data_IF_885085000068
#
_entry.id   IF_885085000068
#
_cell.length_a   1.000
_cell.length_b   1.000
_cell.length_c   1.000
_cell.angle_alpha   90.00
_cell.angle_beta   90.00
_cell.angle_gamma   90.00
#
_symmetry.space_group_name_H-M   'P 1'
#
loop_
_entity.id
_entity.type
_entity.pdbx_description
1 polymer ?
#
# COMPACT_ATOMS: atom_id res chain seq x y z
N UNK A 1 16.73 -4.69 -9.18
CA UNK A 1 16.30 -5.04 -7.71
C UNK A 1 17.38 -5.43 -7.12
N UNK A 2 18.20 -4.93 -5.92
CA UNK A 2 18.82 -5.55 -4.99
C UNK A 2 18.37 -5.98 -3.90
N UNK A 3 19.87 -6.97 -3.25
CA UNK A 3 19.49 -7.54 -1.82
C UNK A 3 18.51 -6.99 -0.86
N UNK A 4 17.82 -5.67 -1.10
CA UNK A 4 17.53 -4.88 -0.21
C UNK A 4 15.93 -4.69 -0.74
N UNK A 5 15.12 -4.99 0.55
CA UNK A 5 13.38 -4.21 0.56
C UNK A 5 13.17 -3.17 0.57
N UNK A 6 12.34 -2.66 -0.59
CA UNK A 6 12.12 -0.96 0.06
C UNK A 6 10.86 -0.63 0.27
N UNK A 7 10.56 -0.03 1.07
CA UNK A 7 8.99 0.13 1.98
C UNK A 7 8.35 1.46 1.27
N UNK A 8 7.30 1.08 0.83
CA UNK A 8 6.76 2.27 0.04
C UNK A 8 6.06 2.98 1.05
N UNK A 9 5.74 4.17 1.11
CA UNK A 9 5.24 5.06 1.98
C UNK A 9 4.24 5.52 1.66
N UNK A 10 2.75 5.15 1.98
CA UNK A 10 1.74 5.53 1.58
C UNK A 10 1.51 6.80 2.40
N UNK A 11 0.72 7.76 1.62
CA UNK A 11 0.02 9.19 1.83
C UNK A 11 -0.76 8.68 3.33
N UNK A 12 -0.31 8.82 4.65
CA UNK A 12 -1.25 8.09 5.74
C UNK A 12 -1.87 9.37 6.34
N UNK A 13 -1.33 10.70 5.77
CA UNK A 13 -2.31 11.65 6.47
C UNK A 13 -3.58 12.15 5.61
N UNK A 14 -3.27 12.23 3.98
CA UNK A 14 -4.50 12.17 3.30
C UNK A 14 -5.19 11.06 3.07
N UNK A 15 -4.73 10.06 2.68
CA UNK A 15 -5.31 9.09 1.91
C UNK A 15 -5.53 8.35 3.01
N UNK A 16 -5.09 7.78 3.51
CA UNK A 16 -6.03 6.61 4.83
C UNK A 16 -6.82 7.65 5.65
N UNK A 17 -6.19 8.75 5.88
CA UNK A 17 -7.39 9.40 7.21
C UNK A 17 -8.79 9.81 6.50
N UNK A 18 -8.74 10.46 4.99
CA UNK A 18 -9.71 11.49 4.47
C UNK A 18 -10.35 10.40 3.71
N UNK A 19 -9.18 9.75 2.81
CA UNK A 19 -9.46 8.92 0.98
C UNK A 19 -10.93 8.17 1.80
N UNK A 20 -11.29 7.37 0.80
CA UNK A 20 -12.02 6.28 -0.04
C UNK A 20 -11.30 5.05 -0.13
N UNK A 21 -11.59 3.82 0.18
CA UNK A 21 -11.14 2.60 -0.23
C UNK A 21 -10.88 2.65 -2.15
N UNK A 22 -11.52 3.24 -2.76
CA UNK A 22 -11.50 3.18 -4.13
C UNK A 22 -9.97 4.03 -4.49
N UNK A 23 -9.99 4.75 -3.51
CA UNK A 23 -8.38 6.08 -3.52
C UNK A 23 -7.24 5.25 -3.18
N UNK A 24 -7.59 4.53 -1.86
CA UNK A 24 -6.83 3.63 -1.38
C UNK A 24 -6.32 2.36 -2.38
N UNK A 25 -7.46 1.67 -3.07
CA UNK A 25 -7.10 0.90 -3.89
C UNK A 25 -5.62 0.75 -5.15
N UNK A 26 -6.63 2.28 -5.68
CA UNK A 26 -6.11 2.81 -7.18
C UNK A 26 -4.02 3.25 -6.89
N UNK A 27 -4.12 3.84 -5.49
CA UNK A 27 -2.85 3.80 -5.07
C UNK A 27 -1.84 2.82 -4.84
N UNK A 28 -2.43 1.67 -4.42
CA UNK A 28 -1.67 0.60 -4.14
C UNK A 28 -1.69 0.00 -5.86
N UNK A 29 -2.60 0.06 -6.39
CA UNK A 29 -2.62 -0.35 -7.63
C UNK A 29 -0.84 0.39 -8.43
N UNK A 30 -1.00 1.66 -8.14
CA UNK A 30 -0.25 2.76 -8.92
C UNK A 30 1.37 2.15 -8.31
N UNK A 31 1.48 2.22 -7.12
CA UNK A 31 2.89 1.94 -6.19
C UNK A 31 3.48 -0.04 -6.76
N UNK A 32 2.38 -0.74 -6.87
CA UNK A 32 2.80 -2.31 -7.64
C UNK A 32 3.06 -1.77 -9.19
N UNK A 33 2.64 -0.92 -9.90
CA UNK A 33 3.15 -0.44 -11.14
C UNK A 33 4.56 -0.26 -11.38
N UNK A 34 4.16 0.90 -10.43
CA UNK A 34 5.48 1.52 -10.31
C UNK A 34 6.81 0.85 -10.35
N UNK A 35 6.77 -0.42 -9.49
CA UNK A 35 7.30 -1.39 -8.72
C UNK A 35 7.91 -1.89 -10.31
N UNK A 36 7.18 -2.57 -10.33
CA UNK A 36 7.06 -3.70 -11.68
C UNK A 36 7.25 -5.01 -11.09
N UNK A 37 7.53 -6.45 -12.20
CA UNK A 37 8.08 -7.25 -11.80
C UNK A 37 9.57 -7.63 -11.04
N UNK A 38 8.75 -8.38 -9.66
CA UNK A 38 9.84 -8.96 -8.89
C UNK A 38 9.69 -8.15 -7.33
N UNK A 39 10.63 -9.32 -6.56
CA UNK A 39 9.94 -9.01 -4.79
C UNK A 39 10.65 -7.58 -4.49
N UNK A 40 10.55 -7.88 -2.88
CA UNK A 40 11.59 -6.64 -2.26
C UNK A 40 10.48 -5.33 -2.28
N UNK A 41 9.02 -5.60 -2.32
CA UNK A 41 8.34 -4.35 -2.42
C UNK A 41 7.53 -4.51 -0.99
N UNK A 42 7.74 -3.18 0.34
CA UNK A 42 6.80 -3.43 0.99
C UNK A 42 5.83 -2.96 1.03
N UNK A 43 4.99 -2.40 1.44
CA UNK A 43 3.27 -1.12 1.30
C UNK A 43 3.14 -0.80 3.21
N UNK A 44 3.12 0.63 3.38
CA UNK A 44 3.10 0.63 4.90
C UNK A 44 3.06 2.01 4.98
N UNK A 45 2.52 2.75 5.99
CA UNK A 45 2.67 4.25 6.31
C UNK A 45 4.05 5.24 6.34
N UNK A 46 4.43 5.89 5.87
CA UNK A 46 5.42 6.52 5.36
C UNK A 46 5.92 7.26 7.27
N UNK A 47 5.42 7.39 7.79
CA UNK A 47 5.63 7.58 9.40
C UNK A 47 4.93 6.74 10.43
N UNK A 48 3.90 7.07 10.37
CA UNK A 48 3.01 6.86 11.53
C UNK A 48 1.58 6.83 10.87
N UNK A 49 0.86 5.59 11.52
CA UNK A 49 -0.34 5.38 11.52
C UNK A 49 -1.41 6.77 12.52
N UNK A 50 -2.39 7.21 11.68
CA UNK A 50 -3.25 8.00 12.58
C UNK A 50 -3.74 7.29 13.32
N UNK A 51 -4.31 8.05 14.71
CA UNK A 51 -4.99 7.20 15.69
C UNK A 51 -6.55 6.93 15.63
N UNK A 52 -7.19 8.04 14.82
CA UNK A 52 -8.47 7.91 14.23
C UNK A 52 -8.68 7.87 12.48
N UNK A 53 -7.55 7.30 12.20
CA UNK A 53 -7.64 6.07 11.28
C UNK A 53 -8.56 5.28 10.95
N UNK A 54 -9.90 5.61 9.93
CA UNK A 54 -11.16 4.78 9.79
C UNK A 54 -10.28 3.02 9.82
N UNK A 55 -11.57 1.96 10.36
CA UNK A 55 -11.06 0.75 10.07
C UNK A 55 -11.04 0.53 8.50
N UNK A 56 -11.84 0.74 7.89
CA UNK A 56 -12.25 0.56 6.67
C UNK A 56 -11.56 0.98 5.58
N UNK A 57 -10.58 2.31 6.26
CA UNK A 57 -9.28 2.70 4.86
C UNK A 57 -8.06 1.21 5.72
N UNK A 58 -7.97 1.21 6.98
CA UNK A 58 -6.96 0.00 6.80
C UNK A 58 -7.34 -1.31 6.24
N UNK A 59 -8.75 -2.00 6.45
CA UNK A 59 -8.87 -2.53 5.67
C UNK A 59 -8.90 -2.96 4.05
N UNK A 60 -9.32 -1.95 3.72
CA UNK A 60 -9.30 -1.48 2.17
C UNK A 60 -7.55 -1.75 1.85
N UNK A 61 -6.50 -1.02 2.35
CA UNK A 61 -5.17 -0.96 1.95
C UNK A 61 -5.01 -2.49 2.42
N UNK A 62 -5.25 -3.45 3.13
CA UNK A 62 -5.04 -4.73 3.49
C UNK A 62 -5.09 -5.73 1.79
N UNK A 63 -6.76 -5.29 1.92
CA UNK A 63 -7.49 -6.22 0.56
C UNK A 63 -6.76 -5.56 -0.78
N UNK A 64 -6.16 -4.04 -0.73
CA UNK A 64 -5.84 -3.62 -1.92
C UNK A 64 -4.09 -4.57 -2.06
N UNK A 65 -3.55 -4.17 -1.07
CA UNK A 65 -2.37 -4.87 -1.29
C UNK A 65 -1.99 -6.70 -1.53
N UNK A 66 -3.16 -7.07 -0.86
CA UNK A 66 -3.75 -8.44 -1.44
C UNK A 66 -3.91 -8.73 -3.00
N UNK A 67 -4.91 -8.01 -3.30
CA UNK A 67 -5.21 -7.63 -4.62
C UNK A 67 -4.02 -7.78 -5.75
N UNK A 68 -3.70 -6.71 -5.68
CA UNK A 68 -2.16 -5.92 -6.41
C UNK A 68 -1.14 -6.90 -6.15
N UNK A 69 -0.55 -6.64 -4.96
CA UNK A 69 0.78 -7.41 -4.30
C UNK A 69 0.54 -9.10 -5.63
N UNK A 70 2.23 -9.90 -5.83
CA UNK A 70 2.32 -10.43 -6.22
C UNK A 70 2.62 -11.84 -4.89
N UNK A 71 1.79 -12.28 -4.58
CA UNK A 71 2.17 -13.77 -3.56
C UNK A 71 3.16 -13.93 -4.34
N UNK A 72 4.58 -14.82 -3.97
CA UNK A 72 5.78 -15.31 -3.95
C UNK A 72 5.78 -16.46 -5.38
N UNK A 73 4.42 -16.57 -5.96
CA UNK A 73 4.23 -17.52 -7.31
C UNK A 73 3.81 -17.04 -8.13
N UNK A 74 4.33 -16.01 -8.71
CA UNK A 74 4.50 -15.49 -10.19
C UNK A 74 5.55 -15.67 -10.99
#
# INVERSE_FOLDING_TARGET
KGRTAVMAGIDHMFLLFKGTPQEIDQEVADIVEAWGDGSGLMISPGCEMPFKTPMDSIVALREAVARHGTAPNR
#
